data_IF_180266449550
#
_entry.id   IF_180266449550
#
_cell.length_a   1.000
_cell.length_b   1.000
_cell.length_c   1.000
_cell.angle_alpha   90.00
_cell.angle_beta   90.00
_cell.angle_gamma   90.00
#
_symmetry.space_group_name_H-M   'P 1'
#
loop_
_entity.id
_entity.type
_entity.pdbx_description
1 polymer ?
#
# COMPACT_ATOMS: atom_id res chain seq x y z
N UNK A 1 -28.32 4.58 29.30
CA UNK A 1 -28.40 3.78 28.99
C UNK A 1 -26.79 2.72 29.05
N UNK A 2 -26.20 2.09 30.04
CA UNK A 2 -24.85 1.73 30.05
C UNK A 2 -25.09 0.94 29.16
N UNK A 3 -23.59 1.00 28.44
CA UNK A 3 -23.49 -0.28 27.11
C UNK A 3 -23.02 -1.18 28.06
N UNK A 4 -23.28 -2.21 28.41
CA UNK A 4 -23.19 -3.70 28.95
C UNK A 4 -23.68 -4.91 27.50
N UNK A 5 -22.72 -5.38 26.93
CA UNK A 5 -21.29 -5.74 27.20
C UNK A 5 -20.94 -6.24 26.25
N UNK A 6 -19.63 -5.51 25.35
CA UNK A 6 -19.03 -6.52 24.52
C UNK A 6 -17.50 -6.16 25.08
N UNK A 7 -16.59 -7.36 25.17
CA UNK A 7 -15.52 -7.86 25.09
C UNK A 7 -14.71 -7.49 24.12
N UNK A 8 -13.07 -7.03 24.47
CA UNK A 8 -12.55 -6.94 23.13
C UNK A 8 -11.03 -7.62 23.31
N UNK A 9 -10.86 -8.61 22.59
CA UNK A 9 -9.29 -9.29 23.08
C UNK A 9 -8.32 -9.38 21.66
N UNK A 10 -7.32 -9.46 21.74
CA UNK A 10 -5.92 -9.27 20.75
C UNK A 10 -5.16 -10.55 20.88
N UNK A 11 -5.14 -10.78 19.06
CA UNK A 11 -4.48 -12.07 19.09
C UNK A 11 -3.19 -12.05 17.69
N UNK A 12 -2.46 -12.07 18.06
CA UNK A 12 -1.64 -11.88 16.73
C UNK A 12 -1.86 -12.94 16.08
N UNK A 13 -1.57 -12.54 14.60
CA UNK A 13 -2.07 -13.60 13.52
C UNK A 13 -1.00 -14.50 13.39
N UNK A 14 -0.98 -15.65 12.92
CA UNK A 14 -0.37 -16.59 12.80
C UNK A 14 0.96 -15.96 11.75
N UNK A 15 2.08 -16.78 12.23
CA UNK A 15 3.53 -16.34 11.47
C UNK A 15 3.92 -15.19 12.29
N UNK A 16 2.85 -14.13 12.84
CA UNK A 16 3.88 -12.59 13.71
C UNK A 16 4.71 -13.20 15.07
N UNK A 17 5.53 -12.27 15.27
CA UNK A 17 5.81 -12.14 16.26
C UNK A 17 5.49 -12.47 17.67
N UNK A 18 6.06 -13.81 18.62
CA UNK A 18 5.57 -13.88 19.81
C UNK A 18 5.43 -12.39 20.62
N UNK A 19 5.97 -11.55 20.76
CA UNK A 19 5.79 -10.75 21.09
C UNK A 19 4.80 -9.10 20.52
N UNK A 20 3.95 -8.67 21.59
CA UNK A 20 3.21 -7.30 20.81
C UNK A 20 3.72 -6.87 20.79
N UNK A 21 5.09 -6.03 21.27
CA UNK A 21 5.88 -5.15 20.72
C UNK A 21 6.99 -5.17 19.10
N UNK A 22 6.71 -6.09 18.79
CA UNK A 22 7.04 -5.78 17.21
C UNK A 22 5.84 -6.08 16.71
N UNK A 23 4.58 -6.57 16.58
CA UNK A 23 3.58 -6.18 16.15
C UNK A 23 2.91 -5.23 16.22
N UNK A 24 3.42 -3.93 16.64
CA UNK A 24 3.23 -2.95 16.59
C UNK A 24 3.35 -2.11 15.47
N UNK A 25 1.99 -1.32 14.89
CA UNK A 25 2.41 -0.78 14.05
C UNK A 25 2.66 0.89 13.73
N UNK A 26 3.50 1.45 13.60
CA UNK A 26 4.30 2.70 13.90
C UNK A 26 4.06 3.29 12.86
N UNK A 27 3.72 4.69 12.99
CA UNK A 27 3.72 6.20 12.06
C UNK A 27 4.54 6.04 11.25
N UNK A 28 4.02 6.54 9.91
CA UNK A 28 4.61 6.19 8.88
C UNK A 28 5.86 5.20 8.48
N UNK A 29 5.33 4.04 8.75
CA UNK A 29 6.25 2.92 8.59
C UNK A 29 5.77 2.36 7.64
N UNK A 30 4.80 2.26 6.94
CA UNK A 30 3.87 1.07 5.95
C UNK A 30 2.33 2.05 5.72
N UNK A 31 1.78 0.88 5.36
CA UNK A 31 -0.08 0.49 4.67
C UNK A 31 -0.42 -0.44 5.58
N UNK A 32 -1.50 -0.08 6.44
CA UNK A 32 -2.91 -0.70 7.35
C UNK A 32 -3.61 -1.51 6.04
N UNK A 33 -4.17 -2.72 6.36
CA UNK A 33 -5.33 -3.02 5.73
C UNK A 33 -5.94 -3.88 7.00
N UNK A 34 -7.27 -3.29 6.61
CA UNK A 34 -8.92 -3.75 8.27
C UNK A 34 -9.45 -4.80 6.87
N UNK A 35 -9.52 -5.87 7.34
CA UNK A 35 -10.47 -7.25 7.21
C UNK A 35 -11.28 -7.61 7.96
N UNK A 36 -12.49 -7.55 7.58
CA UNK A 36 -13.90 -8.05 8.79
C UNK A 36 -13.56 -9.74 7.68
N UNK A 37 -13.26 -10.93 8.84
CA UNK A 37 -13.03 -11.97 8.54
C UNK A 37 -13.97 -12.55 8.79
N UNK A 38 -14.35 -12.82 9.90
CA UNK A 38 -15.30 -13.78 10.37
C UNK A 38 -16.31 -12.82 11.52
N UNK A 39 -17.49 -13.22 11.58
CA UNK A 39 -19.12 -13.06 12.22
C UNK A 39 -19.58 -13.91 12.08
N UNK A 40 -19.91 -14.27 13.50
CA UNK A 40 -21.32 -14.88 14.42
C UNK A 40 -22.51 -14.17 14.73
N UNK A 41 -23.67 -14.62 14.54
CA UNK A 41 -24.66 -13.50 15.40
C UNK A 41 -25.21 -14.94 15.81
N UNK A 42 -25.58 -14.85 17.20
CA UNK A 42 -26.87 -15.40 17.61
C UNK A 42 -27.89 -15.15 18.57
N UNK A 43 -28.84 -15.32 17.50
CA UNK A 43 -30.46 -15.36 17.72
C UNK A 43 -30.67 -15.78 18.85
N UNK A 44 -31.48 -14.97 19.38
CA UNK A 44 -32.22 -14.97 20.92
C UNK A 44 -33.69 -14.65 20.51
N UNK A 45 -34.68 -15.40 19.73
CA UNK A 45 -35.77 -15.42 19.75
C UNK A 45 -36.96 -14.85 20.69
N UNK A 46 -37.76 -14.05 20.71
CA UNK A 46 -38.56 -13.93 21.68
C UNK A 46 -39.90 -15.07 22.25
N UNK A 47 -40.58 -15.22 22.46
CA UNK A 47 -41.43 -16.19 22.85
C UNK A 47 -42.37 -16.66 21.39
N UNK A 48 -43.01 -15.48 20.77
CA UNK A 48 -43.57 -16.22 19.53
C UNK A 48 -42.85 -16.41 18.38
N UNK A 49 -41.66 -15.86 18.37
CA UNK A 49 -40.54 -16.12 17.24
C UNK A 49 -39.95 -17.34 17.68
N UNK A 50 -40.15 -18.21 18.53
CA UNK A 50 -39.79 -19.53 19.48
C UNK A 50 -40.30 -20.39 19.25
N UNK A 51 -41.63 -20.33 19.45
CA UNK A 51 -43.03 -20.79 19.54
C UNK A 51 -43.36 -21.34 17.96
N UNK A 52 -43.51 -20.06 17.23
CA UNK A 52 -44.38 -20.30 15.90
C UNK A 52 -43.25 -20.22 14.51
N UNK A 53 -41.79 -20.25 14.55
CA UNK A 53 -40.75 -20.35 13.41
C UNK A 53 -40.24 -19.15 13.01
N UNK A 54 -40.42 -18.42 14.26
CA UNK A 54 -39.62 -16.61 13.78
C UNK A 54 -38.32 -16.30 12.90
N UNK A 55 -38.24 -15.42 12.31
CA UNK A 55 -37.24 -15.16 11.54
C UNK A 55 -36.65 -13.77 12.11
N UNK A 56 -35.56 -13.17 12.44
CA UNK A 56 -34.68 -12.15 12.06
C UNK A 56 -34.44 -11.96 11.15
N UNK A 57 -34.13 -9.92 10.48
CA UNK A 57 -33.25 -10.02 9.86
C UNK A 57 -32.24 -8.90 10.25
N UNK A 58 -31.34 -9.46 10.12
CA UNK A 58 -29.73 -9.06 10.50
C UNK A 58 -29.54 -7.81 9.61
N UNK A 59 -28.84 -6.84 9.95
CA UNK A 59 -27.96 -5.91 9.48
C UNK A 59 -27.01 -5.63 9.75
N UNK A 60 -25.54 -5.81 9.12
CA UNK A 60 -23.91 -5.47 9.95
C UNK A 60 -23.41 -4.02 9.23
N UNK A 61 -23.46 -3.02 10.00
CA UNK A 61 -22.24 -2.04 9.48
C UNK A 61 -21.16 -1.77 10.02
N UNK A 62 -20.32 -1.67 9.14
CA UNK A 62 -18.73 -0.67 10.17
C UNK A 62 -18.84 0.33 10.02
N UNK A 63 -18.05 1.29 10.57
CA UNK A 63 -17.76 2.30 10.14
C UNK A 63 -16.61 2.83 10.69
N UNK A 64 -15.24 3.49 10.03
CA UNK A 64 -13.89 3.72 10.08
C UNK A 64 -13.67 5.08 10.01
N UNK A 65 -13.20 5.44 10.99
CA UNK A 65 -12.79 6.59 11.03
C UNK A 65 -11.04 6.32 11.60
N UNK A 66 -11.12 7.49 10.40
CA UNK A 66 -9.33 7.88 10.10
C UNK A 66 -9.01 9.55 10.61
N UNK A 67 -7.65 9.45 11.66
CA UNK A 67 -7.60 10.95 12.15
C UNK A 67 -6.38 11.18 12.02
N UNK A 68 -6.02 12.19 11.55
CA UNK A 68 -4.63 12.65 10.82
C UNK A 68 -4.79 13.90 11.17
N UNK A 69 -4.21 14.75 12.46
CA UNK A 69 -3.99 15.92 13.10
C UNK A 69 -5.71 16.50 13.05
N UNK A 70 -5.74 17.63 12.28
CA UNK A 70 -6.91 18.57 12.41
C UNK A 70 -7.87 17.93 11.22
N UNK A 71 -7.46 16.87 10.14
CA UNK A 71 -8.13 16.17 9.58
C UNK A 71 -8.87 14.66 9.91
N UNK A 72 -10.35 14.69 9.87
CA UNK A 72 -10.70 13.45 10.01
C UNK A 72 -11.70 12.78 8.70
N UNK A 73 -11.54 11.56 8.45
CA UNK A 73 -11.98 11.07 7.56
C UNK A 73 -12.91 9.76 8.15
N UNK A 74 -14.35 9.74 8.10
CA UNK A 74 -15.01 8.76 8.55
C UNK A 74 -16.00 8.15 7.00
N UNK A 75 -15.53 6.78 6.94
CA UNK A 75 -16.56 6.08 5.73
C UNK A 75 -17.36 4.94 6.84
N UNK A 76 -18.48 4.72 6.19
CA UNK A 76 -19.54 3.98 6.56
C UNK A 76 -19.97 3.10 5.67
N UNK A 77 -19.97 1.15 5.84
CA UNK A 77 -20.33 0.93 4.86
C UNK A 77 -21.30 -0.28 5.36
N UNK A 78 -22.05 -0.66 4.68
CA UNK A 78 -23.11 -1.86 4.68
C UNK A 78 -22.52 -3.41 4.52
N UNK A 79 -21.75 -4.10 5.64
CA UNK A 79 -21.18 -5.47 5.04
C UNK A 79 -21.94 -6.64 4.56
N UNK A 80 -22.86 -6.57 5.65
CA UNK A 80 -23.99 -7.76 5.05
C UNK A 80 -25.63 -7.84 5.54
N UNK A 81 -26.11 -7.88 4.82
CA UNK A 81 -28.17 -7.78 5.27
C UNK A 81 -28.31 -8.87 4.90
N UNK A 82 -29.11 -9.64 6.05
CA UNK A 82 -29.97 -10.94 5.47
C UNK A 82 -30.54 -11.38 6.92
N UNK A 83 -31.62 -12.16 6.36
CA UNK A 83 -33.12 -13.16 6.95
C UNK A 83 -32.45 -14.32 7.48
N UNK A 84 -32.46 -14.53 8.52
CA UNK A 84 -31.79 -15.71 9.79
C UNK A 84 -32.90 -16.07 10.22
N UNK A 85 -33.16 -17.84 11.01
CA UNK A 85 -34.66 -17.99 12.00
C UNK A 85 -33.41 -17.64 13.44
N UNK A 86 -34.85 -17.58 13.97
CA UNK A 86 -34.29 -17.64 15.60
C UNK A 86 -33.68 -18.83 16.49
N UNK A 87 -32.73 -18.47 17.63
CA UNK A 87 -32.57 -19.14 18.23
C UNK A 87 -31.45 -20.08 17.36
N UNK A 88 -30.52 -20.09 16.92
CA UNK A 88 -29.37 -20.65 16.05
C UNK A 88 -28.50 -19.62 15.88
N UNK A 89 -27.42 -19.92 16.08
CA UNK A 89 -25.80 -19.62 15.72
C UNK A 89 -25.40 -19.65 14.34
N UNK A 90 -25.42 -18.73 13.82
CA UNK A 90 -25.03 -18.04 12.67
C UNK A 90 -23.87 -17.67 12.21
N UNK A 91 -22.76 -18.62 11.52
CA UNK A 91 -21.66 -18.11 10.89
C UNK A 91 -21.61 -17.25 9.96
N UNK A 92 -21.28 -16.36 9.71
CA UNK A 92 -22.03 -15.69 8.63
C UNK A 92 -20.53 -15.75 7.51
N UNK A 93 -19.56 -16.10 7.74
CA UNK A 93 -18.49 -16.43 6.64
C UNK A 93 -18.14 -14.92 5.78
N UNK A 94 -18.24 -13.94 6.43
CA UNK A 94 -17.82 -12.35 6.26
C UNK A 94 -16.62 -12.16 5.88
N UNK A 95 -15.83 -12.71 4.31
CA UNK A 95 -14.12 -12.65 4.47
C UNK A 95 -14.30 -10.63 3.72
N UNK A 96 -14.58 -9.75 4.47
CA UNK A 96 -14.75 -8.36 3.38
C UNK A 96 -13.58 -7.40 4.20
N UNK A 97 -12.72 -6.70 2.90
CA UNK A 97 -12.05 -5.78 3.47
C UNK A 97 -12.34 -4.47 3.93
N UNK A 98 -12.54 -4.01 4.96
CA UNK A 98 -13.27 -2.71 5.55
C UNK A 98 -12.03 -1.44 4.99
N UNK A 99 -10.92 -1.80 4.61
CA UNK A 99 -9.87 -0.66 4.67
C UNK A 99 -8.77 -1.64 3.89
N UNK A 100 -8.04 -1.28 2.61
CA UNK A 100 -7.06 -1.28 2.09
C UNK A 100 -6.11 -0.48 1.91
N UNK A 101 -4.86 -0.88 2.34
CA UNK A 101 -3.33 -0.15 1.79
C UNK A 101 -3.59 1.25 2.44
N UNK A 102 -4.20 1.88 3.23
CA UNK A 102 -4.40 3.22 4.31
C UNK A 102 -3.36 3.29 4.51
N UNK A 103 -2.60 4.43 4.34
CA UNK A 103 -1.01 4.92 5.27
C UNK A 103 -1.25 4.89 6.50
N UNK A 104 -0.32 4.89 7.50
CA UNK A 104 -0.09 4.97 8.65
C UNK A 104 0.27 6.41 8.97
N UNK A 105 0.17 6.91 8.74
CA UNK A 105 0.22 8.42 9.04
C UNK A 105 -0.55 9.31 9.59
N UNK A 106 -1.90 8.71 9.99
CA UNK A 106 -2.76 9.02 11.26
C UNK A 106 -2.30 9.12 12.60
N UNK A 107 -3.17 9.55 13.20
CA UNK A 107 -2.63 9.39 14.96
C UNK A 107 -3.74 8.48 15.56
N UNK A 108 -4.64 8.14 14.63
CA UNK A 108 -5.44 7.16 15.34
C UNK A 108 -6.95 6.47 14.41
N UNK A 109 -7.07 5.30 14.65
CA UNK A 109 -8.00 4.39 13.58
C UNK A 109 -9.14 4.32 14.59
N UNK A 110 -10.42 4.26 14.26
CA UNK A 110 -11.04 4.04 15.26
C UNK A 110 -12.03 3.48 14.45
N UNK A 111 -12.38 1.96 14.11
CA UNK A 111 -13.44 0.74 13.97
C UNK A 111 -14.36 1.17 14.87
N UNK A 112 -15.36 1.08 14.45
CA UNK A 112 -16.95 0.98 15.00
C UNK A 112 -18.42 0.05 13.93
N UNK A 113 -18.68 -0.59 15.14
CA UNK A 113 -19.73 -1.92 14.13
C UNK A 113 -21.10 -1.90 14.83
N UNK A 114 -21.87 -2.06 14.53
CA UNK A 114 -23.37 -1.89 14.39
C UNK A 114 -23.81 -3.14 13.63
N UNK A 115 -24.09 -4.14 14.55
CA UNK A 115 -24.95 -5.04 14.26
C UNK A 115 -26.14 -5.31 15.08
N UNK A 116 -27.55 -5.26 13.61
CA UNK A 116 -28.86 -4.61 14.24
C UNK A 116 -29.66 -5.88 13.88
N UNK A 117 -30.71 -5.92 14.94
CA UNK A 117 -31.92 -6.60 14.26
C UNK A 117 -32.96 -5.62 13.77
N UNK A 118 -33.38 -5.91 12.57
CA UNK A 118 -34.23 -4.99 11.63
C UNK A 118 -35.69 -5.45 11.64
N UNK A 119 -36.36 -4.90 12.71
CA UNK A 119 -37.62 -5.46 12.62
C UNK A 119 -38.96 -4.74 12.16
N UNK A 120 -38.49 -3.97 11.29
CA UNK A 120 -39.84 -2.60 10.34
C UNK A 120 -39.45 -3.06 8.92
N UNK A 121 -40.80 -3.06 8.24
CA UNK A 121 -40.48 -3.16 6.80
C UNK A 121 -40.25 -1.95 5.98
N UNK A 122 -40.33 -0.50 6.68
CA UNK A 122 -39.55 0.73 6.05
C UNK A 122 -38.36 0.47 5.65
N UNK A 123 -37.29 -0.29 6.65
CA UNK A 123 -35.93 -0.61 6.90
C UNK A 123 -35.71 -1.61 5.83
N UNK A 124 -36.20 -2.41 5.54
CA UNK A 124 -36.43 -3.43 4.78
C UNK A 124 -36.25 -2.64 3.56
N UNK A 125 -37.11 -1.78 2.80
CA UNK A 125 -36.95 -1.28 1.51
C UNK A 125 -35.74 -0.62 1.36
N UNK A 126 -35.60 -0.19 2.56
CA UNK A 126 -34.46 0.84 1.85
C UNK A 126 -32.96 -0.07 2.14
N UNK A 127 -32.75 -0.99 3.01
CA UNK A 127 -31.48 -1.78 2.51
C UNK A 127 -31.48 -2.56 1.54
N UNK A 128 -32.74 -2.86 0.79
CA UNK A 128 -32.94 -3.92 -0.09
C UNK A 128 -32.29 -2.93 -1.44
N UNK A 129 -32.52 -1.56 -1.44
CA UNK A 129 -31.98 -0.33 -2.39
C UNK A 129 -30.27 -0.38 -2.19
N UNK A 130 -29.64 -0.39 -0.68
CA UNK A 130 -28.59 -0.45 -0.61
C UNK A 130 -27.96 -1.59 -1.61
N UNK A 131 -28.68 -2.92 -1.30
CA UNK A 131 -28.24 -4.16 -1.54
C UNK A 131 -28.08 -4.21 -2.95
N UNK A 132 -28.70 -3.11 -3.94
CA UNK A 132 -28.36 -2.92 -5.15
C UNK A 132 -26.89 -2.85 -5.80
N UNK A 133 -26.36 -3.90 -7.17
CA UNK A 133 -25.26 -3.50 -7.17
C UNK A 133 -24.61 -2.28 -7.78
N UNK A 134 -25.46 -1.42 -8.11
CA UNK A 134 -25.04 0.25 -8.31
C UNK A 134 -24.28 0.77 -6.70
N UNK A 135 -25.31 0.56 -5.91
CA UNK A 135 -24.57 1.11 -4.46
C UNK A 135 -23.75 0.04 -4.09
N UNK A 136 -24.09 -1.08 -3.88
CA UNK A 136 -22.64 -2.05 -3.18
C UNK A 136 -21.28 -2.35 -4.07
N UNK A 137 -21.33 -1.48 -5.45
CA UNK A 137 -20.34 -1.06 -6.56
C UNK A 137 -19.58 0.51 -5.76
N UNK A 138 -20.58 1.33 -5.56
CA UNK A 138 -19.80 2.38 -5.00
C UNK A 138 -19.25 2.18 -3.13
N UNK A 139 -19.87 0.96 -2.72
CA UNK A 139 -19.07 0.85 -1.19
C UNK A 139 -17.96 -0.25 -1.16
N UNK A 140 -17.38 -0.64 -2.40
CA UNK A 140 -16.14 -1.58 -2.75
C UNK A 140 -15.05 -0.73 -2.99
N UNK A 141 -15.09 0.31 -3.80
CA UNK A 141 -14.09 0.92 -4.06
C UNK A 141 -13.14 1.60 -2.88
N UNK A 142 -12.12 1.38 -2.69
CA UNK A 142 -10.97 2.12 -2.47
C UNK A 142 -10.43 2.14 -3.71
N UNK A 143 -9.52 3.13 -4.02
CA UNK A 143 -9.23 4.59 -3.45
C UNK A 143 -9.56 5.74 -4.44
N UNK A 144 -10.51 6.84 -4.51
CA UNK A 144 -10.84 7.73 -4.60
C UNK A 144 -11.72 8.54 -4.00
N UNK A 145 -11.59 8.46 -2.53
CA UNK A 145 -12.05 8.07 -1.13
C UNK A 145 -12.47 9.35 -0.60
N UNK A 146 -12.65 11.03 -1.24
CA UNK A 146 -13.13 11.82 -0.21
C UNK A 146 -14.10 12.55 -0.96
N UNK A 147 -14.44 12.09 -1.80
CA UNK A 147 -16.08 13.32 -2.79
C UNK A 147 -17.18 12.01 -2.71
N UNK A 148 -17.12 11.03 -2.94
CA UNK A 148 -18.19 10.07 -3.13
C UNK A 148 -18.86 9.39 -1.81
N UNK A 149 -17.69 9.60 -0.23
CA UNK A 149 -17.87 8.96 0.71
C UNK A 149 -18.94 9.27 1.38
N UNK A 150 -18.95 10.83 1.37
CA UNK A 150 -19.90 11.71 2.27
C UNK A 150 -21.25 11.57 1.74
N UNK A 151 -22.05 11.35 0.56
CA UNK A 151 -22.73 10.98 0.67
C UNK A 151 -23.09 9.78 0.96
N UNK A 152 -22.76 8.66 0.46
CA UNK A 152 -23.04 7.54 1.39
C UNK A 152 -23.28 7.26 2.80
N UNK A 153 -22.14 7.41 3.51
CA UNK A 153 -21.98 7.61 4.96
C UNK A 153 -23.10 8.40 5.22
N UNK A 154 -23.45 9.33 4.92
CA UNK A 154 -25.36 10.06 5.31
C UNK A 154 -26.65 9.00 5.50
N UNK A 155 -26.62 8.75 4.04
CA UNK A 155 -27.20 7.67 4.02
C UNK A 155 -27.76 6.45 5.05
N UNK A 156 -26.39 6.07 5.08
CA UNK A 156 -26.35 4.92 5.91
C UNK A 156 -26.71 5.08 7.42
N UNK A 157 -25.45 6.24 8.22
CA UNK A 157 -26.15 6.89 9.33
C UNK A 157 -27.63 7.14 9.28
N UNK A 158 -28.63 7.66 8.64
CA UNK A 158 -29.61 8.07 8.51
C UNK A 158 -30.56 6.64 8.94
N UNK A 159 -30.23 5.76 7.86
CA UNK A 159 -30.61 4.51 8.34
C UNK A 159 -30.88 3.82 9.49
N UNK A 160 -29.85 3.75 10.44
CA UNK A 160 -29.09 3.37 11.63
C UNK A 160 -29.81 4.30 13.12
N UNK A 161 -30.34 6.12 12.60
CA UNK A 161 -30.80 6.77 13.38
C UNK A 161 -32.03 6.97 13.22
N UNK A 162 -32.77 6.71 12.42
CA UNK A 162 -34.01 7.35 12.16
C UNK A 162 -35.14 5.79 12.75
N UNK A 163 -34.60 4.79 12.52
CA UNK A 163 -35.52 3.55 12.96
C UNK A 163 -34.85 3.68 15.03
N UNK A 164 -35.45 2.45 15.97
CA UNK A 164 -35.21 2.65 17.04
C UNK A 164 -34.67 0.91 17.45
N UNK A 165 -33.97 0.54 16.45
CA UNK A 165 -33.71 -0.86 16.14
C UNK A 165 -32.89 -1.30 18.15
N UNK A 166 -33.22 -2.39 18.07
CA UNK A 166 -32.30 -2.73 19.08
C UNK A 166 -31.34 -3.70 18.64
N UNK A 167 -29.73 -2.57 18.57
CA UNK A 167 -28.67 -3.54 18.34
C UNK A 167 -28.23 -4.47 19.22
N UNK A 168 -27.70 -5.19 18.67
CA UNK A 168 -27.18 -6.95 19.17
C UNK A 168 -26.09 -6.98 20.20
N UNK A 169 -25.12 -6.30 18.99
CA UNK A 169 -23.58 -5.86 18.90
C UNK A 169 -23.67 -4.56 18.84
N UNK A 170 -22.79 -3.41 19.73
CA UNK A 170 -22.40 -2.07 18.92
C UNK A 170 -20.91 -2.31 19.46
N UNK A 171 -20.18 -1.76 19.11
CA UNK A 171 -18.52 -2.02 19.63
C UNK A 171 -17.61 -1.07 18.89
N UNK A 172 -16.73 -0.31 19.88
CA UNK A 172 -15.79 0.25 18.69
C UNK A 172 -14.52 0.27 19.53
N UNK A 173 -14.04 0.10 18.49
CA UNK A 173 -11.94 -0.16 18.86
C UNK A 173 -11.42 1.24 18.60
N UNK A 174 -10.45 1.75 19.62
CA UNK A 174 -9.76 2.93 19.15
C UNK A 174 -8.27 2.52 18.68
N UNK A 175 -7.88 2.36 18.07
CA UNK A 175 -6.47 1.84 17.85
C UNK A 175 -5.62 3.42 17.53
N UNK A 176 -4.67 3.65 18.94
CA UNK A 176 -3.65 4.76 18.71
C UNK A 176 -2.45 4.49 17.60
N UNK A 177 -1.65 5.22 16.34
CA UNK A 177 -1.01 4.59 15.89
C UNK A 177 0.44 6.03 15.86
N UNK A 178 1.20 5.15 17.04
CA UNK A 178 2.58 5.80 17.89
C UNK A 178 3.76 6.14 16.92
N UNK A 179 4.43 7.18 17.05
CA UNK A 179 5.52 7.39 16.42
C UNK A 179 6.67 6.46 16.93
N UNK A 180 6.32 5.84 18.70
CA UNK A 180 7.66 5.08 18.92
C UNK A 180 6.55 4.01 19.90
N UNK A 181 8.08 2.71 19.79
CA UNK A 181 7.53 1.47 20.59
C UNK A 181 7.49 1.40 21.65
N UNK A 182 6.37 -0.26 22.22
CA UNK A 182 6.07 -0.01 23.22
C UNK A 182 6.08 -1.67 23.77
N UNK A 183 6.40 -1.81 24.74
CA UNK A 183 6.84 -2.91 25.44
C UNK A 183 5.16 -3.75 25.29
N UNK A 184 4.11 -2.87 25.90
CA UNK A 184 3.07 -3.63 26.03
C UNK A 184 1.64 -2.84 24.92
N UNK A 185 1.67 -2.77 24.02
CA UNK A 185 1.23 -1.84 22.91
C UNK A 185 -0.30 -1.81 23.02
N UNK A 186 -1.23 -2.58 22.99
CA UNK A 186 -2.39 -3.74 23.28
C UNK A 186 -3.06 -3.03 24.78
N UNK A 187 -2.53 -3.19 25.39
CA UNK A 187 -2.98 -2.75 26.93
C UNK A 187 -3.13 -0.79 26.54
N UNK A 188 -1.79 0.05 26.21
CA UNK A 188 -2.00 0.78 25.65
C UNK A 188 -2.77 1.80 24.84
N UNK A 189 -3.63 0.95 23.67
CA UNK A 189 -4.77 1.26 23.18
C UNK A 189 -4.09 1.22 21.59
N UNK A 190 -2.58 0.99 21.57
CA UNK A 190 -2.02 1.24 20.24
C UNK A 190 -2.29 0.09 19.58
N UNK A 191 -2.68 0.48 18.16
CA UNK A 191 -2.88 -0.62 16.84
C UNK A 191 -1.83 -1.51 16.54
N UNK A 192 -2.40 -2.79 16.89
CA UNK A 192 -0.80 -4.07 16.03
C UNK A 192 -1.64 -4.56 15.28
N UNK A 193 -0.70 -5.59 14.44
CA UNK A 193 -1.07 -6.84 13.34
C UNK A 193 -1.67 -7.75 14.25
N UNK A 194 -2.61 -8.56 14.31
CA UNK A 194 -3.07 -9.74 14.35
C UNK A 194 -4.73 -9.73 14.36
N UNK A 195 -5.29 -10.62 15.23
CA UNK A 195 -7.05 -10.22 14.91
C UNK A 195 -7.40 -9.70 16.53
N UNK A 196 -8.02 -8.58 15.68
CA UNK A 196 -8.92 -7.72 16.57
C UNK A 196 -10.58 -8.82 17.17
N UNK A 197 -10.17 -9.39 18.26
CA UNK A 197 -12.06 -10.07 18.24
C UNK A 197 -12.47 -9.29 19.59
N UNK A 198 -14.22 -9.04 18.91
CA UNK A 198 -15.05 -8.06 19.30
C UNK A 198 -16.03 -9.30 19.61
N UNK A 199 -16.50 -9.16 21.11
CA UNK A 199 -17.55 -10.47 21.27
C UNK A 199 -18.73 -10.00 22.40
N UNK A 200 -19.79 -10.33 22.15
CA UNK A 200 -20.93 -9.58 23.26
C UNK A 200 -21.10 -10.56 24.30
N UNK A 201 -21.18 -9.81 25.42
CA UNK A 201 -21.14 -10.63 26.67
C UNK A 201 -22.97 -10.79 27.07
N UNK A 202 -23.59 -9.99 26.16
CA UNK A 202 -25.31 -9.95 26.28
C UNK A 202 -25.73 -11.32 26.12
N UNK A 203 -25.08 -12.08 25.43
CA UNK A 203 -25.41 -13.48 24.55
C UNK A 203 -24.74 -14.50 24.78
N UNK A 204 -24.29 -15.76 25.94
CA UNK A 204 -23.87 -16.67 25.29
C UNK A 204 -22.95 -16.47 27.20
N UNK A 205 -21.63 -16.50 26.96
CA UNK A 205 -20.79 -16.82 28.13
C UNK A 205 -20.25 -15.29 28.20
N UNK A 206 -19.86 -15.15 29.51
CA UNK A 206 -19.61 -13.88 30.37
C UNK A 206 -17.77 -13.21 29.81
N UNK A 207 -16.86 -14.23 28.86
CA UNK A 207 -15.93 -14.45 28.56
C UNK A 207 -15.08 -13.07 29.78
N UNK A 208 -15.04 -13.06 31.00
CA UNK A 208 -14.23 -12.38 32.47
C UNK A 208 -12.82 -12.51 32.48
N UNK A 209 -12.45 -13.85 32.26
CA UNK A 209 -10.93 -14.28 32.42
C UNK A 209 -10.63 -14.66 31.45
N UNK A 210 -10.33 -14.38 29.95
CA UNK A 210 -9.98 -15.11 29.01
C UNK A 210 -8.55 -14.81 29.08
N UNK A 211 -8.12 -16.51 28.70
CA UNK A 211 -6.44 -16.18 27.83
C UNK A 211 -6.23 -16.30 26.36
N UNK A 212 -6.13 -15.51 26.10
CA UNK A 212 -6.06 -14.60 24.37
C UNK A 212 -5.64 -15.67 23.43
N UNK A 213 -4.51 -16.27 24.06
CA UNK A 213 -3.90 -17.25 23.23
C UNK A 213 -4.77 -18.71 23.02
N UNK A 214 -5.76 -18.98 23.30
CA UNK A 214 -6.38 -20.30 23.73
C UNK A 214 -7.41 -20.48 22.77
N UNK A 215 -7.64 -18.93 21.79
CA UNK A 215 -8.87 -18.65 20.84
C UNK A 215 -7.64 -18.84 19.23
N UNK A 216 -8.94 -19.55 18.49
CA UNK A 216 -8.79 -20.17 17.42
C UNK A 216 -9.07 -20.17 16.21
N UNK A 217 -8.84 -19.79 15.00
CA UNK A 217 -9.46 -20.06 13.98
C UNK A 217 -9.82 -21.00 13.17
N UNK A 218 -10.90 -21.72 13.24
CA UNK A 218 -10.75 -23.25 12.47
C UNK A 218 -12.17 -22.70 11.10
N UNK A 219 -11.52 -22.27 9.91
CA UNK A 219 -12.83 -21.97 8.91
C UNK A 219 -13.07 -21.02 9.35
N UNK A 220 -14.09 -20.48 9.27
CA UNK A 220 -15.17 -19.30 9.77
C UNK A 220 -15.50 -19.36 10.92
N UNK A 221 -15.49 -19.83 12.10
CA UNK A 221 -15.76 -19.72 13.37
C UNK A 221 -14.57 -20.10 14.39
N UNK A 222 -14.68 -18.97 15.00
CA UNK A 222 -14.16 -18.83 16.11
C UNK A 222 -14.52 -19.74 17.46
N UNK A 223 -13.11 -20.23 18.12
CA UNK A 223 -13.37 -21.48 18.57
C UNK A 223 -12.17 -20.90 20.27
N UNK A 224 -12.52 -21.00 21.16
CA UNK A 224 -11.97 -20.75 22.79
C UNK A 224 -11.82 -22.03 22.98
N UNK A 225 -10.53 -22.70 23.77
CA UNK A 225 -10.07 -23.94 24.17
C UNK A 225 -10.45 -25.66 23.33
N UNK A 226 -10.71 -25.17 22.44
CA UNK A 226 -11.56 -26.42 21.20
C UNK A 226 -12.81 -26.39 21.37
N UNK A 227 -13.39 -25.49 22.25
CA UNK A 227 -15.09 -25.37 21.98
C UNK A 227 -15.33 -24.24 20.88
N UNK A 228 -16.54 -24.06 20.50
CA UNK A 228 -16.88 -23.01 19.60
C UNK A 228 -17.66 -22.28 20.54
N UNK A 229 -17.06 -20.76 19.86
CA UNK A 229 -17.98 -19.31 20.44
C UNK A 229 -19.01 -19.24 20.20
N UNK A 230 -19.89 -19.70 20.71
CA UNK A 230 -21.35 -19.20 20.50
C UNK A 230 -21.96 -17.82 20.78
N UNK A 231 -21.30 -17.14 21.51
CA UNK A 231 -21.45 -15.78 21.56
C UNK A 231 -21.81 -15.09 19.94
N UNK A 232 -22.44 -14.49 19.49
CA UNK A 232 -22.27 -13.22 18.96
C UNK A 232 -21.52 -12.06 18.41
N UNK A 233 -20.15 -12.64 18.09
CA UNK A 233 -18.83 -11.88 17.96
C UNK A 233 -18.58 -11.37 16.58
N UNK A 234 -17.67 -10.37 15.98
CA UNK A 234 -16.79 -10.26 15.17
C UNK A 234 -15.24 -10.20 15.26
N UNK A 235 -14.34 -10.75 14.51
CA UNK A 235 -13.21 -10.83 14.28
C UNK A 235 -12.56 -10.13 13.29
N UNK A 236 -11.83 -8.98 13.23
CA UNK A 236 -11.18 -8.47 12.52
C UNK A 236 -9.76 -8.84 12.05
N UNK A 237 -8.93 -9.04 10.79
CA UNK A 237 -7.67 -8.95 10.69
C UNK A 237 -6.83 -7.82 10.36
N UNK A 238 -5.59 -7.17 11.22
CA UNK A 238 -5.62 -6.18 11.12
C UNK A 238 -3.66 -6.37 10.50
N UNK A 239 -3.54 -6.16 9.21
CA UNK A 239 -2.43 -6.52 8.55
C UNK A 239 -1.84 -5.30 7.69
N UNK A 240 -0.19 -5.12 8.12
CA UNK A 240 0.84 -3.94 7.80
C UNK A 240 1.57 -4.58 6.51
N UNK A 241 1.69 -3.93 5.53
CA UNK A 241 1.99 -3.96 3.92
C UNK A 241 3.35 -2.37 4.30
N UNK A 242 4.83 -3.31 4.24
CA UNK A 242 5.71 -1.87 4.03
C UNK A 242 5.63 -1.00 3.01
N UNK A 243 5.12 -1.42 1.86
CA UNK A 243 4.68 -0.50 0.39
C UNK A 243 3.31 -0.76 0.04
N UNK A 244 3.20 0.41 -0.75
CA UNK A 244 1.84 0.55 -1.42
C UNK A 244 1.73 -0.21 -3.05
N UNK A 245 3.37 0.04 -3.61
CA UNK A 245 3.54 -0.31 -4.93
C UNK A 245 3.05 1.10 -5.86
N UNK A 246 3.23 0.84 -7.23
CA UNK A 246 2.47 1.45 -8.35
C UNK A 246 1.62 1.74 -8.24
N UNK A 247 0.58 2.80 -8.74
CA UNK A 247 -0.20 3.30 -9.30
C UNK A 247 -0.43 3.75 -10.59
N UNK A 248 -0.54 2.61 -11.60
CA UNK A 248 -0.93 2.76 -12.97
C UNK A 248 -1.87 4.04 -13.48
N UNK A 249 -3.13 4.06 -13.03
CA UNK A 249 -4.06 4.55 -12.97
C UNK A 249 -3.67 6.45 -12.30
N UNK A 250 -2.69 6.44 -11.73
CA UNK A 250 -2.36 8.17 -10.91
C UNK A 250 -2.16 8.83 -12.41
N UNK A 251 -2.21 10.41 -11.30
CA UNK A 251 -1.81 10.92 -12.71
C UNK A 251 -0.29 11.42 -12.75
N UNK A 252 0.71 11.05 -11.11
CA UNK A 252 1.96 11.09 -11.26
C UNK A 252 2.20 9.88 -12.13
N UNK A 253 1.99 8.68 -12.39
CA UNK A 253 2.40 7.69 -12.42
C UNK A 253 2.39 7.47 -14.38
N UNK A 254 1.62 8.32 -14.96
CA UNK A 254 1.48 8.71 -16.29
C UNK A 254 2.65 9.19 -16.40
N UNK A 255 2.53 10.46 -15.84
CA UNK A 255 3.36 11.70 -16.12
C UNK A 255 5.18 11.14 -16.05
N UNK A 256 5.49 10.49 -15.17
CA UNK A 256 6.61 10.06 -15.13
C UNK A 256 6.66 8.73 -16.38
N UNK A 257 5.63 7.75 -16.94
CA UNK A 257 6.13 7.25 -18.62
C UNK A 257 5.82 8.49 -19.68
N UNK A 258 5.23 9.57 -19.76
CA UNK A 258 5.38 10.44 -20.94
C UNK A 258 6.68 11.43 -20.42
N UNK A 259 7.42 11.29 -19.33
CA UNK A 259 9.00 11.90 -19.05
C UNK A 259 9.80 10.67 -19.93
N UNK A 260 9.70 9.24 -19.66
CA UNK A 260 10.24 8.41 -20.30
C UNK A 260 10.11 8.33 -21.88
N UNK A 261 9.22 8.27 -22.35
CA UNK A 261 8.44 8.33 -23.34
C UNK A 261 8.93 8.67 -24.45
N UNK A 262 9.50 10.65 -23.48
CA UNK A 262 9.94 11.66 -24.24
C UNK A 262 11.21 11.42 -25.04
N UNK A 263 11.71 10.17 -24.29
CA UNK A 263 12.91 10.27 -24.39
C UNK A 263 13.03 9.57 -25.73
N UNK A 264 12.02 9.18 -25.80
CA UNK A 264 12.33 7.78 -27.06
C UNK A 264 12.17 8.71 -28.95
N UNK A 265 12.46 10.23 -28.83
CA UNK A 265 12.47 11.28 -29.70
C UNK A 265 13.63 11.18 -29.75
N UNK A 266 15.02 11.32 -28.75
CA UNK A 266 16.64 10.90 -29.56
C UNK A 266 16.94 9.94 -30.10
N UNK A 267 16.08 8.66 -30.60
CA UNK A 267 16.03 8.06 -31.58
C UNK A 267 15.70 8.12 -32.64
N UNK A 268 15.16 9.55 -33.25
CA UNK A 268 15.07 10.09 -34.44
C UNK A 268 15.61 11.49 -34.66
N UNK A 269 16.53 12.20 -33.27
CA UNK A 269 17.41 13.40 -33.45
C UNK A 269 18.81 12.94 -33.76
N UNK A 270 19.11 13.84 -34.54
CA UNK A 270 20.87 13.57 -34.54
C UNK A 270 21.47 14.96 -34.16
N UNK A 271 20.32 15.87 -33.84
CA UNK A 271 21.20 17.36 -33.54
C UNK A 271 21.81 17.07 -31.60
N UNK A 272 22.81 17.49 -30.95
CA UNK A 272 23.20 17.18 -30.11
C UNK A 272 22.31 18.10 -29.21
N UNK A 273 22.05 19.74 -29.88
CA UNK A 273 21.50 20.78 -28.97
C UNK A 273 19.84 20.26 -29.05
N UNK A 274 19.48 19.56 -29.82
CA UNK A 274 17.88 19.45 -29.91
C UNK A 274 17.82 17.75 -28.80
N UNK A 275 18.77 16.86 -29.01
CA UNK A 275 19.33 15.61 -27.64
C UNK A 275 19.09 16.67 -26.19
N UNK A 276 19.96 17.33 -25.89
CA UNK A 276 19.93 17.61 -24.79
C UNK A 276 18.87 18.61 -24.59
N UNK A 277 18.49 19.14 -25.16
CA UNK A 277 16.79 20.07 -25.02
C UNK A 277 15.26 18.56 -24.11
N UNK A 278 15.41 17.29 -25.48
CA UNK A 278 14.80 16.58 -25.20
C UNK A 278 15.17 15.87 -23.80
N UNK A 279 16.06 15.79 -23.13
CA UNK A 279 16.36 15.34 -22.08
C UNK A 279 15.97 16.23 -20.59
N UNK A 280 16.06 17.44 -20.78
CA UNK A 280 15.96 18.75 -20.47
C UNK A 280 14.03 18.82 -20.09
N UNK A 281 13.15 18.88 -21.03
CA UNK A 281 11.90 18.63 -21.57
C UNK A 281 10.98 17.03 -20.44
N UNK A 282 12.28 16.01 -20.29
CA UNK A 282 12.26 15.34 -19.73
C UNK A 282 12.14 14.87 -18.12
N UNK A 283 12.79 15.77 -17.84
CA UNK A 283 13.60 16.28 -16.26
C UNK A 283 12.21 17.06 -15.99
N UNK A 284 11.62 18.23 -16.84
CA UNK A 284 10.57 18.87 -16.61
C UNK A 284 8.99 18.22 -16.40
N UNK A 285 9.09 17.09 -17.01
CA UNK A 285 7.85 15.83 -16.79
C UNK A 285 7.96 15.63 -15.60
N UNK A 286 9.28 14.72 -15.07
CA UNK A 286 9.66 14.66 -14.06
C UNK A 286 9.12 15.32 -13.03
N UNK A 287 9.64 16.13 -13.03
CA UNK A 287 9.53 17.60 -11.63
C UNK A 287 8.03 17.96 -11.70
N UNK A 288 7.44 17.71 -12.82
CA UNK A 288 5.71 17.66 -12.69
C UNK A 288 5.11 16.42 -11.91
N UNK A 289 5.97 15.48 -12.37
CA UNK A 289 5.53 14.02 -11.57
C UNK A 289 5.79 13.93 -10.06
N UNK A 290 6.88 14.38 -9.83
CA UNK A 290 7.14 14.64 -8.50
C UNK A 290 6.06 15.39 -7.96
N UNK A 291 5.58 16.78 -8.29
CA UNK A 291 4.42 17.63 -7.92
C UNK A 291 3.20 16.43 -7.50
N UNK A 292 2.74 15.91 -8.30
CA UNK A 292 1.82 14.98 -8.38
C UNK A 292 1.80 14.21 -7.27
N UNK A 293 3.03 13.03 -6.95
CA UNK A 293 2.87 12.33 -5.86
C UNK A 293 3.51 12.91 -4.48
N UNK A 294 3.70 14.43 -4.56
CA UNK A 294 3.93 14.98 -3.39
C UNK A 294 2.42 15.17 -2.95
N UNK A 295 1.49 15.71 -3.56
CA UNK A 295 0.13 16.05 -3.68
C UNK A 295 -0.83 14.43 -2.96
N UNK A 296 -0.25 13.22 -3.69
CA UNK A 296 -0.77 12.51 -3.51
C UNK A 296 -0.64 12.03 -1.85
N UNK A 297 -1.52 11.94 -0.83
CA UNK A 297 -2.24 11.57 0.13
C UNK A 297 -1.99 9.94 0.35
N UNK A 298 -2.40 9.04 -0.45
CA UNK A 298 -2.45 7.79 -0.24
C UNK A 298 -1.50 7.27 0.07
N UNK A 299 0.10 8.10 -0.89
CA UNK A 299 1.33 7.09 -0.26
C UNK A 299 2.16 8.04 1.01
N UNK A 300 2.91 7.48 1.52
CA UNK A 300 3.53 7.58 2.37
C UNK A 300 5.07 8.55 1.90
N UNK A 301 5.59 9.64 2.94
CA UNK A 301 6.58 9.94 2.42
C UNK A 301 7.99 9.50 1.97
N UNK A 302 8.05 8.34 2.91
CA UNK A 302 9.33 7.60 2.70
C UNK A 302 9.62 6.43 1.37
N UNK A 303 7.52 6.30 1.14
CA UNK A 303 8.13 5.61 -0.70
C UNK A 303 7.64 6.20 -1.15
N UNK A 304 7.34 7.47 -1.76
CA UNK A 304 7.18 9.24 -2.53
C UNK A 304 8.70 9.31 -2.95
N UNK A 305 9.55 9.01 -1.60
CA UNK A 305 11.25 9.18 -2.22
C UNK A 305 11.93 8.55 -2.83
N UNK A 306 11.10 6.83 -2.71
CA UNK A 306 11.86 5.95 -3.31
C UNK A 306 11.26 5.94 -4.59
N UNK A 307 10.36 6.14 -5.01
CA UNK A 307 9.41 6.19 -6.23
C UNK A 307 10.22 7.46 -7.17
N UNK A 308 10.12 8.67 -6.63
CA UNK A 308 11.27 9.09 -7.47
C UNK A 308 12.18 9.37 -7.69
N UNK A 309 12.97 8.68 -6.89
CA UNK A 309 14.44 8.26 -6.89
C UNK A 309 14.61 6.87 -7.76
N UNK A 310 13.76 6.33 -7.92
CA UNK A 310 13.48 5.21 -8.99
C UNK A 310 12.92 5.53 -10.51
N UNK A 311 12.21 6.58 -10.46
CA UNK A 311 11.87 7.17 -11.73
C UNK A 311 12.96 8.29 -12.44
N UNK A 312 13.41 9.04 -12.29
CA UNK A 312 14.68 9.45 -12.20
C UNK A 312 15.90 8.71 -12.74
N UNK A 313 16.19 7.83 -11.80
CA UNK A 313 17.23 7.05 -12.23
C UNK A 313 16.72 5.86 -13.68
N UNK A 314 15.97 5.57 -14.01
CA UNK A 314 15.33 5.00 -14.62
C UNK A 314 15.01 6.13 -15.94
N UNK A 315 14.75 7.35 -16.02
CA UNK A 315 15.25 8.16 -16.78
C UNK A 315 16.77 8.48 -17.40
N UNK A 316 17.52 8.47 -16.58
CA UNK A 316 19.31 8.58 -16.98
C UNK A 316 19.97 7.45 -17.26
N UNK A 317 19.08 6.20 -16.59
CA UNK A 317 19.35 4.76 -17.44
C UNK A 317 18.74 4.87 -19.23
N UNK A 318 17.62 5.33 -18.88
CA UNK A 318 17.23 5.14 -20.66
C UNK A 318 17.70 6.12 -21.56
N UNK A 319 18.01 7.57 -21.29
CA UNK A 319 18.82 8.50 -21.62
C UNK A 319 20.29 7.63 -21.94
N UNK A 320 21.28 7.70 -21.10
CA UNK A 320 22.11 6.99 -21.46
C UNK A 320 21.99 5.75 -22.93
N UNK A 321 21.49 4.87 -22.60
CA UNK A 321 21.28 3.71 -23.52
C UNK A 321 20.82 4.33 -24.39
N UNK A 322 20.59 5.82 -24.84
CA UNK A 322 20.42 6.17 -25.86
C UNK A 322 21.39 6.94 -27.30
N UNK A 323 22.11 7.86 -25.88
CA UNK A 323 22.91 8.79 -26.54
C UNK A 323 24.44 7.86 -25.96
N UNK A 324 25.03 7.10 -25.48
CA UNK A 324 26.04 5.90 -25.25
C UNK A 324 26.04 5.71 -26.72
N UNK A 325 27.41 5.67 -27.97
CA UNK A 325 27.06 4.92 -28.57
C UNK A 325 27.54 3.36 -28.27
N UNK A 326 26.61 2.63 -28.94
CA UNK A 326 27.45 1.22 -28.68
C UNK A 326 29.14 1.25 -28.21
N UNK A 327 29.20 0.60 -27.21
CA UNK A 327 30.55 0.29 -27.27
C UNK A 327 31.52 -0.16 -28.20
N UNK A 328 32.50 0.53 -28.84
CA UNK A 328 33.04 0.19 -29.88
C UNK A 328 34.11 -1.51 -29.25
N UNK A 329 33.61 -2.89 -29.44
CA UNK A 329 34.10 -4.06 -29.40
C UNK A 329 35.50 -3.26 -28.65
N UNK A 330 35.42 -3.67 -27.17
CA UNK A 330 36.54 -3.61 -26.24
C UNK A 330 37.61 -4.23 -27.06
N UNK A 331 39.03 -2.60 -27.25
CA UNK A 331 39.73 -3.59 -27.88
C UNK A 331 40.76 -4.65 -27.29
N UNK A 332 40.46 -5.21 -26.07
CA UNK A 332 41.06 -6.59 -25.78
C UNK A 332 40.50 -7.54 -25.97
N UNK A 333 39.68 -7.41 -27.22
CA UNK A 333 39.30 -8.59 -28.22
C UNK A 333 39.87 -8.22 -29.56
N UNK A 334 40.21 -7.32 -30.16
CA UNK A 334 40.78 -6.91 -30.93
C UNK A 334 42.09 -7.28 -31.19
N UNK A 335 42.64 -7.86 -29.93
CA UNK A 335 44.04 -7.84 -29.99
C UNK A 335 44.09 -9.06 -30.01
N UNK A 336 43.21 -9.75 -28.95
CA UNK A 336 43.09 -11.43 -28.88
C UNK A 336 42.74 -11.92 -30.64
N UNK A 337 41.95 -11.57 -31.17
CA UNK A 337 41.74 -11.92 -32.46
C UNK A 337 42.87 -11.77 -33.55
N UNK A 338 43.87 -10.67 -33.32
CA UNK A 338 44.84 -10.21 -34.19
C UNK A 338 45.47 -10.75 -33.60
N UNK A 339 46.31 -11.83 -32.57
CA UNK A 339 47.27 -12.42 -31.66
C UNK A 339 46.63 -13.66 -32.35
N UNK A 340 45.33 -13.99 -32.48
CA UNK A 340 45.56 -15.19 -33.12
C UNK A 340 45.44 -15.37 -34.87
N UNK A 341 45.38 -14.36 -35.17
CA UNK A 341 45.70 -14.35 -36.91
C UNK A 341 47.06 -14.50 -37.52
N UNK A 342 47.21 -13.54 -36.44
CA UNK A 342 48.98 -13.55 -36.85
C UNK A 342 50.03 -14.50 -36.13
N UNK A 343 49.88 -15.02 -34.97
CA UNK A 343 51.14 -15.46 -34.58
C UNK A 343 51.99 -15.00 -33.63
N UNK A 344 52.04 -13.82 -33.76
CA UNK A 344 53.38 -12.93 -33.58
C UNK A 344 53.03 -12.35 -32.04
N UNK A 345 53.92 -12.19 -31.12
CA UNK A 345 54.06 -11.10 -29.58
C UNK A 345 55.00 -10.37 -29.75
N UNK A 346 55.09 -9.63 -30.87
CA UNK A 346 55.87 -8.62 -30.99
C UNK A 346 55.39 -7.19 -31.24
N UNK A 347 55.09 -6.60 -30.23
CA UNK A 347 54.35 -4.76 -30.40
C UNK A 347 55.13 -4.35 -30.79
N UNK A 348 56.21 -3.80 -31.99
CA UNK A 348 57.20 -3.06 -32.38
C UNK A 348 56.61 -2.37 -33.39
N UNK A 349 55.15 -2.66 -34.30
CA UNK A 349 54.80 -1.93 -35.40
C UNK A 349 53.67 -0.96 -34.79
N UNK A 350 53.27 -1.05 -34.01
CA UNK A 350 52.50 -0.06 -32.97
C UNK A 350 52.83 1.59 -32.47
N UNK A 351 54.15 1.42 -32.54
CA UNK A 351 55.25 2.83 -32.03
C UNK A 351 55.40 3.69 -33.58
N UNK A 352 55.36 2.70 -34.66
CA UNK A 352 55.46 3.23 -35.84
C UNK A 352 54.48 3.84 -36.85
N UNK A 353 52.93 3.65 -36.32
CA UNK A 353 52.23 4.32 -36.71
C UNK A 353 51.47 5.38 -35.82
N UNK A 354 52.20 5.42 -34.73
CA UNK A 354 51.82 6.91 -34.02
C UNK A 354 52.29 8.70 -34.04
N UNK A 355 53.40 8.30 -35.17
CA UNK A 355 53.22 9.94 -35.44
C UNK A 355 51.68 10.73 -36.69
N UNK A 356 50.98 9.79 -37.34
CA UNK A 356 50.35 10.21 -38.20
C UNK A 356 48.51 10.41 -37.63
N UNK A 357 48.63 10.06 -36.27
CA UNK A 357 47.17 11.03 -35.44
C UNK A 357 47.63 12.41 -35.14
N UNK A 358 48.86 12.63 -34.70
CA UNK A 358 49.31 14.06 -34.23
C UNK A 358 48.92 14.83 -34.81
N UNK A 359 48.35 14.64 -36.23
CA UNK A 359 48.24 15.92 -36.58
C UNK A 359 46.99 16.76 -36.53
N UNK A 360 45.72 15.59 -36.40
CA UNK A 360 44.12 16.27 -36.24
C UNK A 360 44.24 16.91 -34.93
N UNK A 361 44.97 16.51 -33.79
CA UNK A 361 44.46 16.89 -32.83
C UNK A 361 45.21 18.62 -32.13
N UNK A 362 45.85 18.84 -32.99
CA UNK A 362 46.83 20.39 -32.84
C UNK A 362 46.33 20.97 -34.07
N UNK A 363 45.66 20.85 -34.95
CA UNK A 363 44.45 22.01 -35.90
C UNK A 363 42.96 22.31 -35.15
N UNK A 364 42.48 21.61 -34.13
CA UNK A 364 41.04 21.80 -33.39
C UNK A 364 41.03 22.26 -32.25
N UNK A 365 41.94 22.24 -31.27
CA UNK A 365 42.45 22.47 -30.45
C UNK A 365 43.76 23.05 -29.82
N UNK A 366 43.86 24.33 -29.37
CA UNK A 366 44.81 24.83 -29.22
C UNK A 366 45.12 24.93 -27.56
N UNK A 367 45.93 23.34 -27.47
CA UNK A 367 46.33 22.50 -25.95
C UNK A 367 47.85 23.01 -26.38
N UNK A 368 48.18 23.85 -25.58
CA UNK A 368 49.49 24.25 -24.74
C UNK A 368 50.23 22.62 -24.00
N UNK A 369 50.63 22.03 -25.02
CA UNK A 369 51.30 20.51 -24.53
C UNK A 369 51.91 20.89 -23.31
N UNK A 370 52.48 22.09 -22.68
CA UNK A 370 52.98 22.19 -21.54
C UNK A 370 52.42 22.99 -20.03
N UNK A 371 50.50 23.08 -20.56
CA UNK A 371 50.13 23.20 -19.60
C UNK A 371 49.24 22.11 -18.70
N UNK A 372 49.68 21.82 -17.75
CA UNK A 372 49.03 20.70 -16.79
C UNK A 372 47.58 21.07 -16.95
N UNK A 373 47.17 19.75 -17.15
CA UNK A 373 45.59 19.82 -17.26
C UNK A 373 44.28 20.42 -15.90
N UNK A 374 43.27 20.88 -16.20
CA UNK A 374 43.04 21.39 -15.13
C UNK A 374 42.44 20.15 -14.69
N UNK A 375 42.37 19.92 -13.23
CA UNK A 375 41.89 19.34 -12.56
C UNK A 375 40.63 19.39 -12.21
N UNK A 376 39.84 20.45 -12.38
CA UNK A 376 38.51 21.25 -11.72
C UNK A 376 37.23 20.56 -12.35
N UNK A 377 37.87 20.61 -13.51
CA UNK A 377 36.94 19.87 -14.89
C UNK A 377 36.54 18.09 -14.54
N UNK A 378 37.73 17.36 -13.55
CA UNK A 378 37.82 16.18 -13.33
C UNK A 378 36.79 15.73 -12.23
N UNK A 379 37.05 16.63 -11.15
CA UNK A 379 36.22 16.95 -10.19
C UNK A 379 34.75 16.86 -9.98
N UNK A 380 34.40 17.52 -11.25
CA UNK A 380 32.45 17.60 -11.15
C UNK A 380 31.75 16.40 -11.90
N UNK A 381 32.98 15.60 -12.52
CA UNK A 381 32.37 14.81 -13.34
C UNK A 381 32.72 13.15 -11.85
N UNK A 382 33.24 13.36 -11.24
CA UNK A 382 33.21 12.30 -10.39
C UNK A 382 32.26 12.28 -9.12
N UNK A 383 31.95 13.90 -9.10
CA UNK A 383 30.76 14.06 -8.56
C UNK A 383 29.03 13.51 -8.98
N UNK A 384 29.29 13.72 -10.41
CA UNK A 384 27.92 13.30 -11.24
C UNK A 384 27.78 11.72 -11.09
N UNK A 385 29.09 11.03 -11.24
CA UNK A 385 29.25 9.74 -11.78
C UNK A 385 28.99 9.06 -10.17
N UNK A 386 29.09 9.46 -9.01
CA UNK A 386 28.96 8.78 -7.50
C UNK A 386 27.11 9.01 -7.24
N UNK A 387 26.32 10.46 -7.41
CA UNK A 387 24.90 10.60 -7.63
C UNK A 387 24.59 9.48 -8.49
N UNK A 388 24.93 9.34 -10.04
CA UNK A 388 24.10 7.91 -10.52
C UNK A 388 24.61 6.49 -10.00
N UNK A 389 25.54 6.13 -9.87
CA UNK A 389 25.56 5.46 -9.06
C UNK A 389 24.60 4.94 -7.34
N UNK A 390 24.39 6.19 -6.59
CA UNK A 390 23.67 5.81 -5.65
C UNK A 390 22.09 6.01 -5.87
N UNK A 391 21.73 6.74 -6.93
CA UNK A 391 20.56 7.26 -7.16
C UNK A 391 20.07 4.94 -7.92
N UNK A 392 21.09 4.88 -8.70
CA UNK A 392 20.81 3.53 -9.42
C UNK A 392 20.93 2.25 -8.08
N UNK A 393 21.77 2.66 -6.98
CA UNK A 393 21.54 1.30 -5.82
C UNK A 393 20.20 1.59 -5.00
N UNK A 394 20.05 3.39 -4.51
CA UNK A 394 18.75 2.80 -4.63
C UNK A 394 17.39 2.53 -5.08
N UNK A 395 17.50 2.81 -6.37
CA UNK A 395 16.29 2.06 -7.41
C UNK A 395 16.85 0.60 -7.36
N UNK A 396 18.02 -0.26 -7.01
CA UNK A 396 18.08 -1.37 -6.87
C UNK A 396 17.33 -2.16 -5.72
N UNK A 397 17.81 -1.58 -4.87
CA UNK A 397 17.33 -2.00 -3.33
C UNK A 397 16.10 -1.61 -3.34
N UNK A 398 15.07 -0.47 -3.58
CA UNK A 398 13.85 -0.60 -3.79
C UNK A 398 13.39 -1.27 -4.88
N UNK A 399 13.64 -1.77 -6.01
CA UNK A 399 13.24 -2.99 -6.93
C UNK A 399 13.07 -4.46 -6.20
N UNK A 400 13.99 -4.19 -5.35
CA UNK A 400 14.76 -5.64 -4.55
C UNK A 400 13.74 -6.14 -3.35
N UNK A 401 13.49 -4.77 -2.18
CA UNK A 401 12.44 -4.41 -1.93
C UNK A 401 10.82 -4.91 -1.86
N UNK A 402 10.57 -4.58 -2.67
CA UNK A 402 8.96 -4.57 -3.89
C UNK A 402 8.88 -5.89 -3.85
N UNK A 403 10.43 -6.83 -4.82
CA UNK A 403 10.25 -8.04 -5.08
C UNK A 403 10.35 -8.93 -4.09
N UNK A 404 10.63 -8.81 -2.68
CA UNK A 404 10.46 -9.35 -1.84
C UNK A 404 8.56 -9.38 -1.47
N UNK A 405 8.66 -8.43 -1.41
CA UNK A 405 7.23 -8.26 -1.33
C UNK A 405 6.12 -8.88 -1.98
N UNK A 406 6.64 -9.25 -3.32
CA UNK A 406 5.48 -9.62 -4.65
C UNK A 406 4.86 -8.30 -5.37
N UNK A 407 5.46 -7.57 -5.19
CA UNK A 407 5.39 -6.07 -5.85
C UNK A 407 6.41 -6.08 -6.87
N UNK A 408 5.72 -5.43 -7.93
CA UNK A 408 6.47 -5.02 -9.11
C UNK A 408 6.50 -3.81 -9.57
N UNK A 409 8.14 -3.01 -10.06
CA UNK A 409 8.13 -1.62 -10.71
C UNK A 409 7.34 -1.87 -12.26
N UNK A 410 6.57 -1.09 -12.76
CA UNK A 410 6.13 -1.09 -13.79
C UNK A 410 6.36 -0.07 -14.76
N UNK A 411 6.57 1.00 -14.56
CA UNK A 411 7.71 2.25 -14.82
C UNK A 411 8.65 1.88 -16.04
N UNK A 412 8.10 1.61 -17.37
CA UNK A 412 9.09 2.01 -18.31
C UNK A 412 8.64 0.13 -19.23
N UNK A 413 8.03 -0.45 -18.00
CA UNK A 413 8.04 -1.80 -19.22
C UNK A 413 6.51 -1.57 -20.09
N UNK A 414 7.25 -2.49 -21.20
CA UNK A 414 5.70 -2.59 -22.25
C UNK A 414 5.81 -4.07 -21.91
#
# INVERSE_FOLDING_TARGET
MAVIGTKKFWKPSLGASATQKENQILKNAGYINLQLRTVNYMSVGNFWQTTFGGKDKIALATTLKYQSGVDSIEATSVQDVREIKVNKNYNLGLQRNIAIKIPANADAIAIEVKMTAVKNDSLQAKFDMLNQPEYQSALQLAPTVVGQVLTITSLVKKLFTDSDPHAQLEASYAGIISSQQEDNPVSNGKLTRGLLIMISTNDGDPFNNVDESKFDLRGDALYYNNNEVENTYLVFNISFEQFKGDDEKSNWFKKYNDALNNLDKIQLTQDQVEISKIYSDSKTLWIEGNALIDADATYINKERVQIKNAAIASIQEKYKSLTTPAQPISLLNATDILKGLTGSTSFHTVELALPMTGSFLNSSFDIDPKKPFDNSLLESLESDKNIDDMLTKDKGAYLDSLKKHNLTFKLGKK
#
